data_IF_278511249503
#
_entry.id   IF_278511249503
#
_cell.length_a   1.000
_cell.length_b   1.000
_cell.length_c   1.000
_cell.angle_alpha   90.00
_cell.angle_beta   90.00
_cell.angle_gamma   90.00
#
_symmetry.space_group_name_H-M   'P 1'
#
loop_
_entity.id
_entity.type
_entity.pdbx_description
1 polymer ?
#
# COMPACT_ATOMS: atom_id res chain seq x y z
N UNK A 1 -10.03 -13.51 8.13
CA UNK A 1 -9.96 -15.14 8.89
C UNK A 1 -9.32 -14.92 10.25
N UNK A 2 -9.18 -15.10 11.34
CA UNK A 2 -8.48 -15.03 12.28
C UNK A 2 -8.95 -16.75 13.42
N UNK A 3 -8.43 -16.63 14.18
CA UNK A 3 -7.77 -18.04 15.45
C UNK A 3 -9.07 -17.61 16.21
N UNK A 4 -10.06 -16.02 16.44
CA UNK A 4 -11.21 -16.78 16.98
C UNK A 4 -12.13 -16.75 15.94
N UNK A 5 -12.41 -16.60 14.80
CA UNK A 5 -13.67 -17.16 13.63
C UNK A 5 -13.19 -18.66 13.81
N UNK A 6 -12.16 -19.52 14.15
CA UNK A 6 -11.78 -20.69 13.88
C UNK A 6 -12.55 -21.49 15.65
N UNK A 7 -12.31 -20.82 16.41
CA UNK A 7 -12.67 -21.11 17.83
C UNK A 7 -14.56 -20.80 18.04
N UNK A 8 -14.89 -19.89 17.34
CA UNK A 8 -16.19 -19.66 17.33
C UNK A 8 -17.04 -20.86 16.39
N UNK A 9 -16.50 -21.48 15.58
CA UNK A 9 -16.74 -22.68 14.68
C UNK A 9 -16.90 -24.06 15.15
N UNK A 10 -15.28 -23.82 16.16
CA UNK A 10 -15.41 -24.86 17.02
C UNK A 10 -16.08 -25.12 18.34
N UNK A 11 -16.44 -24.22 18.70
CA UNK A 11 -17.48 -24.52 20.21
C UNK A 11 -18.71 -24.52 19.52
N UNK A 12 -18.98 -23.90 18.24
CA UNK A 12 -20.54 -24.57 17.80
C UNK A 12 -20.76 -25.80 17.31
N UNK A 13 -19.91 -26.09 16.84
CA UNK A 13 -19.22 -27.98 16.44
C UNK A 13 -19.62 -28.80 17.45
N UNK A 14 -18.79 -28.15 18.95
CA UNK A 14 -19.41 -29.22 19.99
C UNK A 14 -20.93 -28.99 20.53
N UNK A 15 -21.46 -27.78 19.88
CA UNK A 15 -22.80 -28.03 20.63
C UNK A 15 -23.96 -28.39 20.02
N UNK A 16 -23.42 -28.64 18.24
CA UNK A 16 -24.42 -28.58 17.84
C UNK A 16 -23.67 -30.40 16.76
N UNK A 17 -23.99 -31.33 16.42
CA UNK A 17 -23.61 -32.41 16.01
C UNK A 17 -23.92 -33.17 14.27
N UNK A 18 -25.54 -32.42 13.93
CA UNK A 18 -26.37 -32.90 13.44
C UNK A 18 -27.18 -31.55 12.64
N UNK A 19 -27.30 -31.81 10.79
CA UNK A 19 -27.78 -30.54 10.41
C UNK A 19 -27.22 -30.16 9.41
N UNK A 20 -27.83 -29.45 8.28
CA UNK A 20 -27.39 -28.74 7.31
C UNK A 20 -26.37 -27.32 7.64
N UNK A 21 -26.59 -26.79 8.79
CA UNK A 21 -25.54 -25.67 9.29
C UNK A 21 -24.27 -26.58 9.86
N UNK A 22 -24.40 -27.42 10.67
CA UNK A 22 -22.80 -28.30 11.11
C UNK A 22 -22.04 -29.19 9.90
N UNK A 23 -22.76 -29.67 8.69
CA UNK A 23 -22.47 -29.88 7.66
C UNK A 23 -20.99 -28.36 7.26
N UNK A 24 -21.93 -27.33 6.58
CA UNK A 24 -21.62 -25.84 6.45
C UNK A 24 -20.42 -25.36 7.22
N UNK A 25 -20.61 -25.43 8.51
CA UNK A 25 -19.66 -25.32 9.90
C UNK A 25 -18.62 -26.12 9.60
N UNK A 26 -18.44 -27.02 9.50
CA UNK A 26 -17.60 -28.37 9.15
C UNK A 26 -16.44 -27.80 8.12
N UNK A 27 -17.00 -27.47 7.01
CA UNK A 27 -16.42 -27.14 5.97
C UNK A 27 -16.05 -25.89 5.97
N UNK A 28 -16.37 -25.23 6.02
CA UNK A 28 -16.04 -23.28 6.75
C UNK A 28 -14.59 -23.91 7.75
N UNK A 29 -14.99 -23.89 8.47
CA UNK A 29 -13.76 -24.60 9.95
C UNK A 29 -12.40 -25.25 8.97
N UNK A 30 -12.81 -26.29 7.89
CA UNK A 30 -11.78 -27.17 7.29
C UNK A 30 -10.66 -25.92 5.72
N UNK A 31 -11.88 -25.20 5.40
CA UNK A 31 -11.33 -24.56 4.81
C UNK A 31 -10.37 -23.13 5.28
N UNK A 32 -11.07 -22.36 6.28
CA UNK A 32 -10.31 -21.51 7.38
C UNK A 32 -9.35 -22.30 8.23
N UNK A 33 -8.78 -23.34 8.87
CA UNK A 33 -7.80 -23.92 8.94
C UNK A 33 -7.05 -24.09 7.65
N UNK A 34 -7.19 -24.69 6.46
CA UNK A 34 -6.16 -24.52 4.71
C UNK A 34 -5.67 -23.05 5.06
N UNK A 35 -6.36 -22.13 4.86
CA UNK A 35 -6.02 -21.05 4.84
C UNK A 35 -4.97 -20.20 5.97
N UNK A 36 -5.41 -20.98 7.13
CA UNK A 36 -4.65 -20.27 8.63
C UNK A 36 -2.96 -21.29 8.33
N UNK A 37 -3.48 -22.27 7.96
CA UNK A 37 -2.13 -23.12 7.90
C UNK A 37 -1.07 -22.51 6.19
N UNK A 38 -1.76 -21.74 5.31
CA UNK A 38 -1.27 -21.64 4.06
C UNK A 38 -0.27 -20.01 4.57
N UNK A 39 0.91 -20.13 4.54
CA UNK A 39 2.50 -19.68 4.76
C UNK A 39 1.93 -17.78 4.28
N UNK A 40 1.80 -17.87 3.10
CA UNK A 40 1.34 -17.01 2.19
C UNK A 40 0.56 -15.61 2.47
N UNK A 41 -0.63 -16.57 3.23
CA UNK A 41 -1.90 -15.84 3.47
C UNK A 41 -1.88 -15.29 5.10
N UNK A 42 -1.15 -15.67 6.00
CA UNK A 42 -0.62 -15.67 7.37
C UNK A 42 0.38 -14.27 7.24
N UNK A 43 1.51 -14.53 6.29
CA UNK A 43 2.14 -13.42 5.62
C UNK A 43 1.69 -12.00 5.72
N UNK A 44 0.73 -12.43 4.84
CA UNK A 44 -0.55 -11.07 4.24
C UNK A 44 -1.23 -10.50 5.35
N UNK A 45 -1.85 -11.04 6.12
CA UNK A 45 -2.91 -11.10 7.24
C UNK A 45 -2.02 -9.99 8.35
N UNK A 46 -0.81 -10.65 8.78
CA UNK A 46 0.13 -9.98 9.23
C UNK A 46 0.81 -8.78 8.71
N UNK A 47 0.88 -9.00 7.94
CA UNK A 47 1.59 -7.55 7.17
C UNK A 47 0.73 -6.53 6.93
N UNK A 48 -0.72 -6.67 6.57
CA UNK A 48 -2.09 -6.21 6.53
C UNK A 48 -2.14 -5.11 7.88
N UNK A 49 -2.15 -6.13 8.98
CA UNK A 49 -2.19 -5.88 10.60
C UNK A 49 -1.35 -4.46 10.90
N UNK A 50 -0.06 -4.68 10.59
CA UNK A 50 1.28 -4.05 10.56
C UNK A 50 1.09 -2.69 10.21
N UNK A 51 1.22 -2.75 8.79
CA UNK A 51 0.91 -1.54 8.03
C UNK A 51 -0.87 -0.87 9.17
N UNK A 52 -1.61 -1.25 9.37
CA UNK A 52 -2.86 -0.30 9.66
C UNK A 52 -2.12 0.09 11.09
N UNK A 53 -1.53 -0.77 12.07
CA UNK A 53 -0.93 -0.15 13.26
C UNK A 53 0.42 0.89 12.88
N UNK A 54 0.47 1.43 11.62
CA UNK A 54 1.77 2.53 11.08
C UNK A 54 3.20 1.40 11.17
N UNK A 55 2.76 0.42 11.19
CA UNK A 55 4.34 -0.22 11.94
C UNK A 55 4.84 -0.88 10.33
N UNK A 56 5.05 0.34 9.53
CA UNK A 56 5.11 -0.05 7.65
C UNK A 56 6.71 -0.61 7.93
N UNK A 57 7.68 -0.32 8.69
CA UNK A 57 9.25 -1.03 8.62
C UNK A 57 8.64 -2.19 9.03
N UNK A 58 8.31 -2.98 9.67
CA UNK A 58 7.91 -4.25 10.20
C UNK A 58 7.15 -5.21 9.37
N UNK A 59 5.99 -4.48 8.65
CA UNK A 59 5.66 -4.91 7.78
C UNK A 59 5.73 -5.56 6.20
N UNK A 60 6.83 -5.23 5.36
CA UNK A 60 7.12 -4.86 4.74
C UNK A 60 7.97 -6.30 4.29
N UNK A 61 8.31 -6.87 5.45
CA UNK A 61 9.09 -8.25 5.07
C UNK A 61 8.04 -9.61 4.57
N UNK A 62 6.92 -9.28 5.75
CA UNK A 62 5.78 -9.70 5.64
C UNK A 62 5.03 -9.99 4.33
N UNK A 63 5.00 -8.57 3.83
CA UNK A 63 4.37 -8.13 2.63
C UNK A 63 5.06 -9.01 1.33
N UNK A 64 6.46 -8.51 1.46
CA UNK A 64 7.04 -9.13 0.63
C UNK A 64 7.32 -10.63 0.27
N UNK A 65 7.24 -11.23 1.64
CA UNK A 65 6.12 -13.08 1.34
C UNK A 65 5.43 -13.10 0.76
N UNK A 66 4.22 -12.50 1.30
CA UNK A 66 2.78 -12.38 0.67
C UNK A 66 2.82 -12.66 -1.01
N UNK A 67 3.50 -11.19 -1.34
CA UNK A 67 3.23 -10.82 -2.64
C UNK A 67 3.96 -12.10 -3.69
N UNK A 68 5.59 -12.31 -3.23
CA UNK A 68 6.18 -13.49 -3.70
C UNK A 68 5.57 -14.77 -4.34
N UNK A 69 4.62 -15.45 -2.98
CA UNK A 69 3.78 -16.38 -2.91
C UNK A 69 2.64 -16.18 -3.89
N UNK A 70 1.99 -15.19 -3.77
CA UNK A 70 0.79 -14.89 -4.42
C UNK A 70 0.90 -13.59 -5.46
N UNK A 71 1.34 -13.21 -6.46
CA UNK A 71 1.50 -12.46 -7.58
C UNK A 71 0.35 -11.35 -8.16
N UNK A 72 -0.79 -12.27 -7.76
CA UNK A 72 -1.93 -12.03 -8.41
C UNK A 72 -3.09 -11.01 -7.04
N UNK A 73 -2.53 -11.08 -5.87
CA UNK A 73 -2.61 -10.22 -4.71
C UNK A 73 -2.64 -9.12 -4.89
N UNK A 74 -3.50 -8.18 -5.90
CA UNK A 74 -3.87 -7.02 -5.47
C UNK A 74 -3.41 -6.22 -4.05
N UNK A 75 -4.18 -6.45 -3.39
CA UNK A 75 -4.12 -6.43 -1.90
C UNK A 75 -2.96 -5.96 -1.09
N UNK A 76 -2.44 -7.46 -1.47
CA UNK A 76 -1.06 -7.32 -0.61
C UNK A 76 -0.43 -6.38 -1.69
N UNK A 77 -0.42 -6.25 -2.51
CA UNK A 77 0.85 -5.17 -3.35
C UNK A 77 0.48 -4.00 -2.95
N UNK A 78 -0.69 -3.69 -2.77
CA UNK A 78 -1.14 -2.32 -2.30
C UNK A 78 -0.44 -1.95 -0.41
N UNK A 79 -0.94 -3.02 0.01
CA UNK A 79 -0.42 -2.95 1.72
C UNK A 79 0.93 -2.54 1.37
N UNK A 80 2.00 -3.51 0.43
CA UNK A 80 3.33 -3.19 0.44
C UNK A 80 3.28 -1.83 0.16
N UNK A 81 2.76 -0.89 -1.15
CA UNK A 81 3.11 -0.10 -1.11
C UNK A 81 2.78 1.02 0.01
N UNK A 82 1.78 0.78 0.69
CA UNK A 82 1.58 1.45 1.82
C UNK A 82 2.58 1.37 2.80
N UNK A 83 2.85 0.34 3.39
CA UNK A 83 4.02 0.11 3.81
C UNK A 83 5.21 0.65 3.52
N UNK A 84 5.77 1.10 2.21
CA UNK A 84 6.88 1.20 1.84
C UNK A 84 6.24 2.99 2.44
N UNK A 85 5.41 4.02 1.87
CA UNK A 85 5.36 4.85 2.48
C UNK A 85 5.38 5.48 3.68
N UNK A 86 4.59 4.65 4.36
CA UNK A 86 5.26 4.95 6.38
C UNK A 86 6.59 4.95 6.47
N UNK A 87 7.53 4.04 5.64
CA UNK A 87 8.92 4.09 5.99
C UNK A 87 9.27 5.27 5.06
N UNK A 88 8.60 5.91 3.79
CA UNK A 88 9.09 7.15 3.67
C UNK A 88 10.09 6.97 2.06
N UNK A 89 9.60 5.92 1.92
CA UNK A 89 10.18 5.63 0.44
C UNK A 89 9.61 5.19 -0.63
N UNK A 90 9.15 6.68 -0.75
CA UNK A 90 7.83 7.26 -1.67
C UNK A 90 8.48 6.32 -3.19
N UNK A 91 9.26 6.40 -3.54
CA UNK A 91 9.50 5.36 -5.25
C UNK A 91 9.20 4.16 -5.16
N UNK A 92 9.39 3.66 -4.04
CA UNK A 92 8.67 1.80 -3.87
C UNK A 92 7.40 1.95 -3.70
N UNK A 93 6.49 2.49 -3.11
CA UNK A 93 5.19 3.03 -2.65
C UNK A 93 4.63 3.65 -4.15
N UNK A 94 5.17 4.32 -4.67
CA UNK A 94 4.63 4.72 -5.51
C UNK A 94 4.27 3.43 -6.81
N UNK A 95 5.65 2.29 -7.11
CA UNK A 95 5.67 1.44 -7.77
C UNK A 95 4.74 0.28 -7.68
N UNK A 96 4.87 0.25 -6.47
CA UNK A 96 3.44 -0.77 -5.85
C UNK A 96 2.10 -0.19 -5.91
N UNK A 97 2.11 1.05 -5.70
CA UNK A 97 0.58 1.50 -6.06
C UNK A 97 0.23 1.18 -7.62
N UNK A 98 1.00 1.57 -8.48
CA UNK A 98 0.70 1.30 -10.04
C UNK A 98 0.37 0.10 -10.11
N UNK A 99 1.09 -0.88 -9.67
CA UNK A 99 0.96 -2.10 -9.79
C UNK A 99 -0.37 -2.78 -9.40
N UNK A 100 -1.32 -2.39 -8.13
CA UNK A 100 -2.01 -2.90 -7.49
C UNK A 100 -3.33 -2.28 -8.35
N UNK A 101 -3.00 -1.09 -8.57
CA UNK A 101 -3.93 -0.45 -9.56
C UNK A 101 -4.46 -1.21 -10.93
N UNK A 102 -3.14 -1.57 -11.39
CA UNK A 102 -3.35 -2.05 -13.07
C UNK A 102 -3.78 -3.69 -12.69
N UNK A 103 -3.56 -4.28 -11.71
CA UNK A 103 -4.14 -5.32 -11.45
C UNK A 103 -5.42 -5.59 -10.92
N UNK A 104 -6.75 -5.04 -10.02
CA UNK A 104 -7.67 -4.83 -10.03
C UNK A 104 -7.47 -3.30 -9.90
N UNK A 105 -8.41 -3.06 -11.50
CA UNK A 105 -8.82 -1.60 -11.71
C UNK A 105 -10.27 -1.56 -11.01
N UNK A 106 -11.22 -2.48 -10.73
CA UNK A 106 -12.16 -2.49 -10.28
C UNK A 106 -12.44 -2.71 -8.93
N UNK A 107 -11.43 -2.84 -8.47
CA UNK A 107 -11.66 -3.27 -6.36
C UNK A 107 -12.16 -2.32 -5.90
N UNK A 108 -12.65 -2.34 -4.33
CA UNK A 108 -13.05 -1.17 -3.92
C UNK A 108 -11.92 -0.54 -3.08
N UNK A 109 -10.71 -1.37 -3.06
CA UNK A 109 -9.50 -0.47 -2.55
C UNK A 109 -8.73 0.55 -3.50
N UNK A 110 -8.91 0.66 -4.70
CA UNK A 110 -8.91 1.50 -5.93
C UNK A 110 -8.89 2.53 -5.22
N UNK A 111 -9.58 3.54 -4.93
CA UNK A 111 -10.15 4.79 -4.64
C UNK A 111 -8.54 5.01 -3.43
N UNK A 112 -8.20 4.22 -2.27
CA UNK A 112 -7.38 4.21 -1.57
C UNK A 112 -5.82 4.09 -1.92
N UNK A 113 -5.73 3.33 -3.04
CA UNK A 113 -4.29 3.34 -3.78
C UNK A 113 -4.26 4.42 -4.46
N UNK A 114 -5.25 4.96 -5.15
CA UNK A 114 -4.95 6.10 -6.21
C UNK A 114 -4.51 7.15 -5.18
N UNK A 115 -5.42 7.25 -4.18
CA UNK A 115 -5.30 8.54 -3.05
C UNK A 115 -3.52 8.47 -2.39
N UNK A 116 -3.18 7.16 -2.25
CA UNK A 116 -2.06 7.14 -1.80
C UNK A 116 -0.84 6.96 -2.69
N UNK A 117 -1.18 7.04 -4.02
CA UNK A 117 0.00 7.34 -4.91
C UNK A 117 0.12 8.70 -5.59
N UNK A 118 -0.78 9.50 -5.23
CA UNK A 118 -1.30 10.73 -6.06
C UNK A 118 -0.27 11.53 -4.83
N UNK A 119 -0.75 11.39 -3.37
CA UNK A 119 0.63 11.75 -2.66
C UNK A 119 1.84 11.23 -1.90
N UNK A 120 2.22 10.41 -2.78
CA UNK A 120 3.48 9.51 -2.93
C UNK A 120 4.71 10.25 -3.86
N UNK A 121 3.46 9.88 -4.99
CA UNK A 121 4.20 10.42 -6.17
C UNK A 121 4.35 12.18 -6.23
N UNK A 122 3.53 12.91 -5.44
CA UNK A 122 3.88 14.46 -5.76
C UNK A 122 5.04 14.73 -4.48
N UNK A 123 5.32 14.10 -3.35
CA UNK A 123 6.78 14.26 -2.27
C UNK A 123 7.56 13.74 -2.87
N UNK A 124 7.52 12.76 -4.01
CA UNK A 124 8.60 12.69 -4.65
C UNK A 124 9.39 13.01 -5.89
N UNK A 125 8.38 13.78 -6.55
CA UNK A 125 8.79 14.92 -7.39
C UNK A 125 9.33 16.27 -6.62
N UNK A 126 8.73 16.66 -5.98
CA UNK A 126 9.21 17.42 -4.98
C UNK A 126 10.92 17.04 -4.14
N UNK A 127 10.64 15.79 -3.86
CA UNK A 127 12.21 15.56 -3.34
C UNK A 127 13.16 15.25 -4.70
N UNK A 128 12.79 14.98 -5.85
CA UNK A 128 13.49 15.63 -7.09
C UNK A 128 13.87 16.61 -7.78
N UNK A 129 13.03 17.35 -7.35
CA UNK A 129 12.89 19.11 -7.77
C UNK A 129 13.95 19.21 -6.69
N UNK A 130 13.79 18.98 -5.12
CA UNK A 130 15.40 19.42 -4.51
C UNK A 130 16.71 19.04 -4.95
N UNK A 131 16.75 17.68 -5.40
CA UNK A 131 17.75 17.29 -5.10
C UNK A 131 18.36 17.61 -6.71
N UNK A 132 17.82 18.01 -7.86
CA UNK A 132 17.96 18.74 -9.00
C UNK A 132 18.23 20.32 -8.94
N UNK A 133 17.81 21.25 -7.78
CA UNK A 133 18.67 22.68 -7.10
C UNK A 133 19.75 22.46 -6.89
N UNK A 134 19.80 21.00 -6.16
CA UNK A 134 21.21 21.40 -5.16
C UNK A 134 22.47 20.92 -5.88
N UNK A 135 21.65 19.80 -7.07
CA UNK A 135 22.93 19.58 -8.31
C UNK A 135 22.99 20.92 -9.58
N UNK A 136 22.56 21.73 -9.09
CA UNK A 136 22.37 23.72 -9.93
C UNK A 136 21.59 23.26 -11.08
N UNK A 137 20.96 22.16 -11.23
CA UNK A 137 19.91 22.20 -12.50
C UNK A 137 18.43 22.25 -12.59
N UNK A 138 18.49 23.83 -12.83
CA UNK A 138 17.48 24.64 -12.50
C UNK A 138 16.51 24.44 -13.33
N UNK A 139 16.80 24.06 -14.50
CA UNK A 139 15.65 23.75 -16.10
C UNK A 139 14.84 22.20 -15.63
N UNK A 140 15.79 21.43 -14.83
CA UNK A 140 14.85 19.78 -14.30
C UNK A 140 14.32 20.25 -12.89
N UNK A 141 15.22 21.26 -11.89
CA UNK A 141 14.03 21.26 -10.67
C UNK A 141 13.32 21.79 -11.09
N UNK A 142 12.48 22.52 -11.85
CA UNK A 142 11.57 23.90 -12.58
C UNK A 142 10.45 22.11 -13.07
N UNK A 143 11.15 21.78 -14.02
CA UNK A 143 10.36 20.33 -14.37
C UNK A 143 9.67 19.39 -13.18
N UNK A 144 10.39 19.25 -12.51
CA UNK A 144 9.82 18.46 -11.54
C UNK A 144 8.64 18.98 -10.49
N UNK A 145 8.81 20.11 -10.26
CA UNK A 145 8.25 20.99 -9.17
C UNK A 145 6.79 21.20 -10.05
N UNK A 146 6.51 21.51 -11.33
CA UNK A 146 5.78 21.69 -12.51
C UNK A 146 4.63 20.52 -12.41
N UNK A 147 5.15 19.11 -12.11
CA UNK A 147 4.87 18.08 -12.36
C UNK A 147 4.39 18.02 -10.76
N UNK A 148 4.88 18.10 -10.14
CA UNK A 148 4.33 18.03 -8.68
C UNK A 148 2.52 18.94 -8.43
N UNK A 149 2.90 20.31 -9.02
CA UNK A 149 1.67 21.02 -9.10
C UNK A 149 0.57 20.18 -9.79
N UNK A 150 0.73 19.82 -11.05
CA UNK A 150 0.46 19.06 -11.63
C UNK A 150 -0.75 17.61 -10.84
N UNK A 151 0.09 17.28 -10.27
CA UNK A 151 -0.39 15.87 -9.19
C UNK A 151 -1.56 16.40 -8.44
N UNK A 152 -0.69 17.26 -7.58
CA UNK A 152 -1.81 18.29 -6.56
C UNK A 152 -1.43 19.21 -6.68
N UNK A 153 -2.60 20.56 -6.91
CA UNK A 153 -2.50 21.64 -7.05
C UNK A 153 -2.89 22.52 -5.27
N UNK A 154 -3.57 21.87 -4.62
CA UNK A 154 -3.91 22.54 -3.33
C UNK A 154 -3.03 22.67 -2.27
N UNK A 155 -1.74 22.47 -2.55
CA UNK A 155 -0.48 22.07 -1.95
C UNK A 155 0.38 23.00 -2.22
N UNK A 156 0.71 24.14 -1.07
CA UNK A 156 1.43 25.26 -2.07
C UNK A 156 3.30 25.50 -1.59
N UNK A 157 3.34 23.75 -0.96
CA UNK A 157 4.70 23.30 -1.57
C UNK A 157 6.00 23.79 -2.68
N UNK A 158 5.10 23.54 -3.62
CA UNK A 158 6.06 22.91 -5.13
C UNK A 158 5.83 24.42 -6.02
N UNK A 159 5.01 25.85 -4.88
CA UNK A 159 5.14 26.90 -5.33
C UNK A 159 6.34 27.86 -5.12
N UNK A 160 6.17 27.46 -3.56
CA UNK A 160 7.73 27.85 -2.83
C UNK A 160 9.22 27.02 -3.82
N UNK A 161 9.56 26.16 -4.19
CA UNK A 161 10.54 25.64 -4.78
C UNK A 161 10.18 26.35 -6.15
N UNK A 162 9.69 26.92 -6.97
CA UNK A 162 9.60 27.57 -8.43
C UNK A 162 9.61 29.20 -7.86
N UNK A 163 9.00 29.78 -6.32
CA UNK A 163 9.99 31.28 -6.53
C UNK A 163 11.61 31.37 -6.50
N UNK A 164 12.31 30.32 -5.89
CA UNK A 164 13.59 30.16 -5.89
C UNK A 164 14.47 30.13 -7.43
N UNK A 165 13.44 29.65 -8.37
CA UNK A 165 13.75 29.28 -9.04
C UNK A 165 13.78 30.83 -10.78
N UNK A 166 13.24 32.00 -9.86
CA UNK A 166 12.95 32.36 -10.92
C UNK A 166 13.70 34.00 -11.02
N UNK A 167 14.15 34.14 -9.52
CA UNK A 167 14.65 35.17 -9.08
C UNK A 167 16.53 35.50 -9.74
N UNK A 168 16.67 34.19 -10.93
CA UNK A 168 18.17 34.18 -11.50
C UNK A 168 18.30 34.85 -12.79
N UNK A 169 17.08 35.16 -13.19
CA UNK A 169 16.93 35.08 -14.82
C UNK A 169 16.63 36.35 -15.15
N UNK A 170 16.97 37.64 -14.54
CA UNK A 170 16.85 38.74 -14.36
C UNK A 170 17.95 39.55 -14.28
N UNK A 171 19.15 39.64 -15.02
CA UNK A 171 19.79 40.67 -15.29
C UNK A 171 20.55 41.29 -17.21
#
# INVERSE_FOLDING_TARGET
MSDASVKALQDYLTQFSEGDSVSAARAQLSEQQKQLADPAFRARSQGIAAVNAGEGGKAIAQLQQAVSARQDDSEAVGALGQAYSQRGDRARAVAQFEKALAMAPHSSSRDKWESLLKVNRYWLLIQQGDAALKANNLAQAERFYQQARAVDNTDSYAVLGLGGCGDGAQR
#
